data_IF_569106982966
#
_entry.id   IF_569106982966
#
_cell.length_a   1.000
_cell.length_b   1.000
_cell.length_c   1.000
_cell.angle_alpha   90.00
_cell.angle_beta   90.00
_cell.angle_gamma   90.00
#
_symmetry.space_group_name_H-M   'P 1'
#
loop_
_entity.id
_entity.type
_entity.pdbx_description
1 polymer ?
#
# COMPACT_ATOMS: atom_id res chain seq x y z
N UNK A 1 4.58 -16.83 36.81
CA UNK A 1 4.70 -16.72 35.82
C UNK A 1 5.38 -15.28 35.57
N UNK A 2 6.66 -14.64 35.09
CA UNK A 2 7.22 -13.22 35.42
C UNK A 2 6.27 -12.21 33.74
N UNK A 3 6.25 -11.22 34.67
CA UNK A 3 5.73 -10.49 33.56
C UNK A 3 6.70 -10.22 32.49
N UNK A 4 6.75 -9.77 31.32
CA UNK A 4 7.12 -9.08 29.89
C UNK A 4 7.42 -7.63 30.14
N UNK A 5 8.99 -7.74 30.15
CA UNK A 5 9.91 -6.33 30.54
C UNK A 5 8.40 -4.81 29.70
N UNK A 6 7.64 -5.38 28.54
CA UNK A 6 6.62 -4.55 27.88
C UNK A 6 5.36 -4.23 29.16
N UNK A 7 4.93 -4.89 29.31
CA UNK A 7 4.04 -5.06 30.49
C UNK A 7 4.53 -4.10 32.12
N UNK A 8 5.76 -4.71 32.18
CA UNK A 8 5.80 -3.99 33.85
C UNK A 8 6.27 -2.64 33.05
N UNK A 9 6.72 -2.05 32.14
CA UNK A 9 6.79 -0.55 31.76
C UNK A 9 5.60 0.08 31.73
N UNK A 10 4.15 -0.67 31.33
CA UNK A 10 3.13 -0.05 30.96
C UNK A 10 2.50 0.12 32.41
N UNK A 11 2.53 -0.88 33.71
CA UNK A 11 2.22 -0.56 35.12
C UNK A 11 2.95 0.38 35.35
N UNK A 12 4.45 0.76 35.11
CA UNK A 12 4.95 1.46 35.79
C UNK A 12 3.92 3.04 35.16
N UNK A 13 4.09 3.44 34.12
CA UNK A 13 3.13 4.37 33.56
C UNK A 13 2.24 4.36 33.73
N UNK A 14 1.07 3.22 33.97
CA UNK A 14 -0.02 3.58 34.55
C UNK A 14 0.00 4.34 36.00
N UNK A 15 1.01 3.73 36.81
CA UNK A 15 0.50 4.10 38.35
C UNK A 15 1.35 5.84 38.00
N UNK A 16 2.40 5.82 37.73
CA UNK A 16 3.01 7.21 37.45
C UNK A 16 1.53 8.05 37.34
N UNK A 17 1.02 8.16 35.89
CA UNK A 17 -0.05 8.47 35.16
C UNK A 17 -1.57 9.11 36.68
N UNK A 18 -1.75 8.24 37.52
CA UNK A 18 -2.19 8.10 38.38
C UNK A 18 -1.85 9.18 39.85
N UNK A 19 -0.82 9.17 39.83
CA UNK A 19 -0.78 10.28 40.67
C UNK A 19 -0.31 11.45 40.10
N UNK A 20 -0.92 12.71 40.20
CA UNK A 20 -0.57 14.07 39.70
C UNK A 20 0.98 14.71 39.95
N UNK A 21 0.74 14.31 41.31
CA UNK A 21 2.67 14.90 41.14
C UNK A 21 3.68 14.55 40.78
N UNK A 22 3.58 13.12 40.79
CA UNK A 22 4.50 12.65 40.49
C UNK A 22 4.40 12.66 38.48
N UNK A 23 3.36 12.79 37.84
CA UNK A 23 3.05 13.08 36.61
C UNK A 23 3.79 14.38 36.53
N UNK A 24 3.44 15.39 37.14
CA UNK A 24 3.86 17.19 36.67
C UNK A 24 5.48 16.63 37.02
N UNK A 25 5.48 16.34 38.30
CA UNK A 25 7.18 15.85 38.26
C UNK A 25 8.07 15.28 37.46
N UNK A 26 7.77 14.15 36.69
CA UNK A 26 8.13 13.91 35.96
C UNK A 26 8.08 14.24 34.40
N UNK A 27 6.77 15.55 33.61
CA UNK A 27 6.95 16.15 32.76
C UNK A 27 8.02 17.65 32.77
N UNK A 28 8.31 17.74 33.91
CA UNK A 28 9.07 18.84 34.36
C UNK A 28 10.43 18.76 34.11
N UNK A 29 10.46 17.21 34.77
CA UNK A 29 12.28 16.50 34.29
C UNK A 29 12.10 16.44 32.91
N UNK A 30 11.12 16.02 31.94
CA UNK A 30 11.30 15.90 30.49
C UNK A 30 11.16 17.18 30.04
N UNK A 31 10.94 18.19 30.54
CA UNK A 31 10.90 19.53 29.90
C UNK A 31 12.57 19.85 30.20
N UNK A 32 13.42 19.81 30.55
CA UNK A 32 14.48 19.83 31.63
C UNK A 32 15.30 19.71 30.58
N UNK A 33 14.99 17.95 30.43
CA UNK A 33 15.83 16.95 29.37
C UNK A 33 15.63 17.84 27.83
N UNK A 34 14.37 18.06 27.22
CA UNK A 34 14.49 18.68 26.37
C UNK A 34 15.57 20.02 26.11
N UNK A 35 14.77 20.90 27.03
CA UNK A 35 15.80 22.17 27.18
C UNK A 35 17.24 21.92 26.99
N UNK A 36 18.13 21.11 27.83
CA UNK A 36 19.50 20.41 27.59
C UNK A 36 19.77 20.20 26.39
N UNK A 37 19.09 19.16 25.57
CA UNK A 37 19.20 18.54 24.61
C UNK A 37 19.21 19.87 23.19
N UNK A 38 18.49 20.55 23.25
CA UNK A 38 18.45 21.58 22.35
C UNK A 38 19.47 22.72 22.90
N UNK A 39 20.17 22.75 23.58
CA UNK A 39 21.45 23.49 24.05
C UNK A 39 22.61 23.08 23.49
N UNK A 40 22.83 21.81 23.97
CA UNK A 40 23.65 20.64 23.81
C UNK A 40 23.62 20.27 22.08
N UNK A 41 22.30 21.03 21.38
CA UNK A 41 22.41 20.80 20.12
C UNK A 41 21.70 18.92 19.23
N UNK A 42 22.02 18.15 20.32
CA UNK A 42 21.19 17.05 20.66
C UNK A 42 20.35 16.87 19.48
N UNK A 43 19.12 17.82 19.77
CA UNK A 43 17.97 18.17 19.41
C UNK A 43 17.50 19.47 19.08
N UNK A 44 18.01 19.15 17.59
CA UNK A 44 17.73 20.25 16.60
C UNK A 44 16.20 20.50 15.97
N UNK A 45 15.62 21.88 15.82
CA UNK A 45 14.52 22.21 15.56
C UNK A 45 14.69 21.86 13.92
N UNK A 46 13.49 22.17 13.10
CA UNK A 46 13.63 21.55 11.61
C UNK A 46 14.35 23.15 10.72
N UNK A 47 14.17 24.14 11.57
CA UNK A 47 15.01 25.39 10.75
C UNK A 47 16.40 25.19 10.71
N UNK A 48 17.08 24.53 11.86
CA UNK A 48 18.42 24.51 12.14
C UNK A 48 18.68 22.84 11.82
N UNK A 49 18.10 21.91 11.09
CA UNK A 49 18.25 20.98 10.59
C UNK A 49 18.90 21.13 8.88
N UNK A 50 19.98 20.47 8.47
CA UNK A 50 20.17 20.29 7.19
C UNK A 50 19.41 19.33 6.04
N UNK A 51 19.65 19.77 4.86
CA UNK A 51 18.53 19.41 3.77
C UNK A 51 18.73 17.70 4.11
N UNK A 52 20.25 16.97 4.32
CA UNK A 52 20.24 16.06 4.41
C UNK A 52 19.87 15.38 5.77
N UNK A 53 20.03 16.34 7.09
CA UNK A 53 18.88 15.56 8.09
C UNK A 53 17.32 15.87 7.90
N UNK A 54 16.72 17.20 7.34
CA UNK A 54 15.19 17.15 7.08
C UNK A 54 14.95 16.10 6.41
N UNK A 55 15.74 15.48 4.96
CA UNK A 55 15.43 14.12 4.01
C UNK A 55 14.95 12.86 5.14
N UNK A 56 16.39 12.78 6.22
CA UNK A 56 16.18 11.61 7.25
C UNK A 56 15.00 11.61 8.17
N UNK A 57 14.77 12.89 8.84
CA UNK A 57 13.94 13.06 9.21
C UNK A 57 12.36 12.85 8.40
N UNK A 58 12.13 12.84 7.18
CA UNK A 58 11.07 12.83 6.18
C UNK A 58 10.75 11.51 6.07
N UNK A 59 11.81 10.43 5.85
CA UNK A 59 11.76 9.29 5.73
C UNK A 59 11.83 8.35 7.23
N UNK A 60 11.78 8.76 8.16
CA UNK A 60 11.48 8.18 9.75
C UNK A 60 10.30 8.50 9.47
N UNK A 61 9.75 9.72 9.58
CA UNK A 61 8.09 10.12 9.68
C UNK A 61 7.37 9.07 8.62
N UNK A 62 7.94 9.12 7.39
CA UNK A 62 7.08 8.79 6.61
C UNK A 62 7.11 6.85 6.79
N UNK A 63 7.68 6.07 7.39
CA UNK A 63 8.13 4.67 8.13
C UNK A 63 6.93 4.76 9.15
N UNK A 64 7.44 5.44 9.83
CA UNK A 64 6.34 5.77 11.27
C UNK A 64 5.07 5.49 10.76
N UNK A 65 4.85 6.25 9.96
CA UNK A 65 3.09 6.74 9.56
C UNK A 65 2.76 5.38 8.80
N UNK A 66 3.29 4.50 7.38
CA UNK A 66 3.13 3.71 7.38
C UNK A 66 3.08 2.59 8.08
N UNK A 67 4.03 2.13 8.92
CA UNK A 67 3.53 1.21 9.84
C UNK A 67 2.65 1.49 10.74
N UNK A 68 1.94 2.58 11.28
CA UNK A 68 0.97 2.99 11.80
C UNK A 68 -0.70 2.66 10.81
N UNK A 69 -0.61 3.03 9.96
CA UNK A 69 -1.62 2.50 8.97
C UNK A 69 -2.06 1.13 8.41
N UNK A 70 -0.19 0.39 8.26
CA UNK A 70 -0.95 -1.11 8.56
C UNK A 70 -1.12 -1.80 9.69
N UNK A 71 -0.66 -1.51 11.26
CA UNK A 71 -1.71 -1.69 12.36
C UNK A 71 -2.61 -1.40 12.45
N UNK A 72 -3.35 -0.36 12.09
CA UNK A 72 -4.60 -0.11 12.13
C UNK A 72 -5.75 -1.01 11.13
N UNK A 73 -5.02 -1.00 9.63
CA UNK A 73 -5.78 -1.78 8.61
C UNK A 73 -5.65 -3.63 8.98
N UNK A 74 -4.31 -3.56 9.88
CA UNK A 74 -4.48 -4.83 10.44
C UNK A 74 -5.62 -5.52 11.56
N UNK A 75 -5.69 -4.10 12.45
CA UNK A 75 -6.60 -4.19 13.41
C UNK A 75 -8.55 -4.34 13.26
N UNK A 76 -8.54 -3.12 11.71
CA UNK A 76 -9.54 -3.12 11.17
C UNK A 76 -9.84 -4.69 11.20
N UNK A 77 -9.18 -5.05 9.85
CA UNK A 77 -9.42 -6.48 9.63
C UNK A 77 -9.85 -7.85 10.82
N UNK A 78 -9.45 -7.54 11.93
CA UNK A 78 -9.38 -8.10 12.74
C UNK A 78 -10.70 -8.09 14.04
N UNK A 79 -11.42 -6.53 13.55
CA UNK A 79 -12.77 -6.52 14.08
C UNK A 79 -13.98 -6.60 13.53
N UNK A 80 -13.93 -6.75 12.17
CA UNK A 80 -15.26 -6.98 11.16
C UNK A 80 -15.16 -8.40 10.94
N UNK A 81 -16.09 -8.92 11.41
CA UNK A 81 -16.73 -10.48 11.03
C UNK A 81 -16.75 -10.69 9.82
N UNK A 82 -16.61 -12.02 9.35
CA UNK A 82 -16.03 -12.48 7.67
C UNK A 82 -17.73 -12.34 7.37
N UNK A 83 -17.65 -11.30 5.74
CA UNK A 83 -19.16 -11.25 5.39
C UNK A 83 -19.97 -12.60 5.20
N UNK A 84 -21.16 -12.82 5.97
CA UNK A 84 -22.20 -13.37 5.85
C UNK A 84 -22.82 -12.88 4.16
N UNK A 85 -23.31 -13.51 3.35
CA UNK A 85 -23.77 -13.31 2.04
C UNK A 85 -25.40 -12.66 2.60
N UNK A 86 -25.53 -11.43 1.90
CA UNK A 86 -26.62 -10.93 2.22
C UNK A 86 -28.16 -11.45 0.90
N UNK A 87 -28.58 -11.90 1.93
CA UNK A 87 -30.48 -12.81 1.59
C UNK A 87 -30.96 -11.66 1.86
N UNK A 88 -31.66 -11.15 0.70
CA UNK A 88 -33.01 -10.45 0.29
C UNK A 88 -33.92 -10.81 1.03
N UNK A 89 -34.65 -9.47 1.58
CA UNK A 89 -36.06 -9.03 1.49
C UNK A 89 -36.56 -9.81 2.70
N UNK A 90 -37.10 -9.58 3.89
CA UNK A 90 -38.32 -10.14 4.33
C UNK A 90 -38.70 -8.81 6.21
N UNK A 91 -39.73 -8.06 5.61
CA UNK A 91 -40.54 -7.03 6.46
C UNK A 91 -41.18 -8.61 7.56
N UNK A 92 -40.18 -8.77 8.51
CA UNK A 92 -41.00 -9.73 9.75
C UNK A 92 -40.90 -9.21 11.04
N UNK A 93 -41.78 -8.89 11.82
CA UNK A 93 -41.48 -8.40 13.65
C UNK A 93 -40.30 -9.00 14.06
N UNK A 94 -39.51 -8.04 14.49
CA UNK A 94 -38.34 -8.59 14.87
C UNK A 94 -38.34 -9.92 16.00
N UNK A 95 -36.91 -10.46 16.06
CA UNK A 95 -37.38 -11.66 17.05
C UNK A 95 -36.77 -11.03 18.72
N UNK A 96 -37.81 -11.76 19.23
CA UNK A 96 -37.80 -11.79 20.59
C UNK A 96 -36.11 -11.33 21.32
N UNK A 97 -35.89 -10.72 22.08
CA UNK A 97 -34.44 -10.49 22.49
C UNK A 97 -33.57 -11.40 23.19
N UNK A 98 -34.05 -12.35 23.53
CA UNK A 98 -33.75 -13.47 24.52
C UNK A 98 -33.00 -14.47 23.09
N UNK A 99 -33.85 -14.56 21.50
CA UNK A 99 -33.19 -15.51 20.59
C UNK A 99 -31.98 -14.52 19.87
N UNK A 100 -32.29 -13.33 20.06
CA UNK A 100 -30.84 -12.15 19.59
C UNK A 100 -29.57 -12.62 20.21
N UNK A 101 -29.84 -12.72 21.40
CA UNK A 101 -28.70 -12.95 22.80
C UNK A 101 -28.05 -14.24 22.74
N UNK A 102 -29.12 -15.67 22.31
CA UNK A 102 -28.45 -16.70 22.58
C UNK A 102 -27.81 -17.02 20.59
N UNK A 103 -27.93 -16.07 19.97
CA UNK A 103 -27.21 -16.08 18.73
C UNK A 103 -26.31 -15.49 18.57
N UNK A 104 -25.70 -14.79 19.54
CA UNK A 104 -24.64 -13.52 19.81
C UNK A 104 -23.42 -14.40 20.55
N UNK A 105 -23.63 -15.16 21.29
CA UNK A 105 -23.17 -16.32 22.17
C UNK A 105 -22.58 -17.18 21.67
N UNK A 106 -23.75 -17.96 20.66
CA UNK A 106 -22.96 -19.02 19.73
C UNK A 106 -22.17 -18.45 18.71
N UNK A 107 -22.34 -17.53 17.69
CA UNK A 107 -20.99 -16.58 16.83
C UNK A 107 -20.27 -16.32 18.10
N UNK A 108 -19.94 -15.62 19.08
CA UNK A 108 -18.55 -15.36 19.66
C UNK A 108 -18.08 -16.67 20.24
N UNK A 109 -18.91 -18.03 20.48
CA UNK A 109 -18.13 -18.61 20.94
C UNK A 109 -17.25 -19.81 19.60
N UNK A 110 -18.36 -19.73 18.46
CA UNK A 110 -17.56 -19.91 17.34
C UNK A 110 -16.69 -19.10 16.90
N UNK A 111 -16.24 -17.99 17.06
CA UNK A 111 -15.25 -17.04 16.55
C UNK A 111 -14.56 -17.47 17.73
N UNK A 112 -14.26 -17.73 19.08
CA UNK A 112 -13.28 -18.08 19.52
C UNK A 112 -12.68 -19.77 19.38
N UNK A 113 -13.39 -20.61 18.95
CA UNK A 113 -13.40 -21.80 18.29
C UNK A 113 -12.24 -21.56 16.78
N UNK A 114 -12.54 -20.76 16.14
CA UNK A 114 -11.70 -20.44 14.77
C UNK A 114 -10.52 -19.80 15.39
N UNK A 115 -10.42 -19.02 16.66
CA UNK A 115 -9.60 -18.02 16.81
C UNK A 115 -8.09 -19.40 17.66
N UNK A 116 -9.04 -20.21 17.91
CA UNK A 116 -8.18 -21.09 19.38
C UNK A 116 -7.12 -21.99 18.49
N UNK A 117 -8.45 -22.68 17.32
CA UNK A 117 -8.01 -23.63 16.16
C UNK A 117 -6.74 -23.00 15.25
N UNK A 118 -6.79 -21.80 15.01
CA UNK A 118 -5.30 -21.40 14.13
C UNK A 118 -4.28 -21.22 15.28
N UNK A 119 -4.73 -20.73 16.35
CA UNK A 119 -3.35 -20.95 17.17
C UNK A 119 -2.90 -21.90 17.26
N UNK A 120 -3.40 -22.82 17.74
CA UNK A 120 -3.00 -24.11 17.74
C UNK A 120 -2.33 -24.62 16.46
N UNK A 121 -2.92 -24.47 15.40
CA UNK A 121 -2.14 -24.71 14.11
C UNK A 121 -0.84 -23.81 13.76
N UNK A 122 -0.95 -23.31 14.11
CA UNK A 122 0.58 -21.61 14.56
C UNK A 122 1.50 -22.61 15.61
N UNK A 123 0.94 -22.89 16.63
CA UNK A 123 1.55 -23.98 17.70
C UNK A 123 2.42 -25.13 16.75
N UNK A 124 2.00 -25.82 16.03
CA UNK A 124 2.17 -27.27 15.80
C UNK A 124 3.45 -26.81 14.62
N UNK A 125 2.84 -25.92 13.30
CA UNK A 125 3.60 -25.33 12.55
C UNK A 125 5.18 -24.88 13.04
N UNK A 126 5.28 -24.18 14.53
CA UNK A 126 6.17 -23.73 15.44
C UNK A 126 7.24 -25.09 15.62
N UNK A 127 6.54 -25.61 16.25
CA UNK A 127 6.88 -27.05 16.73
C UNK A 127 7.18 -28.12 15.52
N UNK A 128 6.70 -28.71 14.28
CA UNK A 128 7.62 -29.23 13.38
C UNK A 128 8.67 -28.24 13.08
N UNK A 129 9.12 -27.14 12.95
CA UNK A 129 10.24 -26.20 12.39
C UNK A 129 11.31 -26.66 13.52
N UNK A 130 10.79 -26.19 14.72
CA UNK A 130 11.29 -27.18 15.89
C UNK A 130 12.31 -28.45 15.02
N UNK A 131 11.28 -29.33 14.70
CA UNK A 131 12.02 -30.84 15.44
C UNK A 131 12.82 -30.93 13.79
N UNK A 132 12.62 -30.37 12.69
CA UNK A 132 13.14 -30.27 11.76
C UNK A 132 14.82 -29.50 11.88
N UNK A 133 14.67 -28.07 12.56
CA UNK A 133 16.19 -27.71 12.38
C UNK A 133 17.11 -28.76 13.56
N UNK A 134 16.47 -29.33 14.98
CA UNK A 134 16.96 -30.37 15.67
C UNK A 134 17.29 -31.89 14.79
N UNK A 135 16.46 -32.21 13.74
CA UNK A 135 16.60 -33.38 13.07
C UNK A 135 18.19 -33.63 12.27
N UNK A 136 18.39 -31.72 11.41
CA UNK A 136 19.32 -31.54 10.67
C UNK A 136 20.43 -30.76 11.66
N UNK A 137 20.28 -30.48 12.67
CA UNK A 137 21.68 -30.08 13.67
C UNK A 137 22.21 -31.58 13.72
N UNK A 138 21.47 -32.50 14.59
CA UNK A 138 21.80 -33.72 15.02
C UNK A 138 22.71 -34.83 13.97
N UNK A 139 21.72 -34.88 12.74
CA UNK A 139 22.31 -34.85 11.74
C UNK A 139 23.92 -34.47 11.03
N UNK A 140 24.22 -33.08 11.18
CA UNK A 140 25.07 -32.03 11.16
C UNK A 140 26.27 -32.96 12.35
N UNK A 141 25.95 -33.11 13.24
CA UNK A 141 26.73 -33.60 14.64
C UNK A 141 27.18 -35.23 14.64
N UNK A 142 26.44 -36.16 14.33
CA UNK A 142 26.60 -37.59 13.91
C UNK A 142 27.74 -37.35 12.43
N UNK A 143 27.62 -36.60 11.61
CA UNK A 143 28.89 -36.23 10.29
C UNK A 143 30.02 -35.73 10.71
N UNK A 144 29.91 -35.28 11.85
CA UNK A 144 31.26 -34.67 12.82
C UNK A 144 31.59 -35.41 14.01
N UNK A 145 31.37 -36.44 14.51
CA UNK A 145 31.90 -37.61 15.16
C UNK A 145 32.01 -39.29 14.58
N UNK A 146 31.54 -38.97 12.75
CA UNK A 146 32.08 -40.14 12.41
C UNK A 146 32.84 -39.31 11.44
N UNK A 147 34.41 -39.94 11.50
CA UNK A 147 35.75 -39.91 11.07
C UNK A 147 35.73 -39.16 9.15
N UNK A 148 34.82 -38.68 9.02
CA UNK A 148 34.51 -37.87 7.61
C UNK A 148 35.45 -37.03 7.22
N UNK A 149 35.88 -36.27 7.85
CA UNK A 149 36.63 -34.94 8.39
C UNK A 149 37.23 -35.26 6.76
N UNK A 150 37.90 -36.29 6.57
CA UNK A 150 39.09 -36.46 5.03
C UNK A 150 38.12 -36.42 3.67
N UNK A 151 36.44 -36.75 4.09
CA UNK A 151 35.96 -36.73 3.00
C UNK A 151 35.14 -35.47 2.21
N UNK A 152 35.51 -33.98 3.33
CA UNK A 152 34.42 -32.55 3.07
C UNK A 152 36.14 -32.13 3.44
N UNK A 153 36.55 -31.34 2.55
CA UNK A 153 37.85 -30.34 2.82
C UNK A 153 36.94 -29.05 3.63
N UNK A 154 37.48 -28.34 4.30
CA UNK A 154 37.13 -26.85 4.76
C UNK A 154 36.67 -26.61 4.23
N UNK A 155 35.11 -25.95 3.89
CA UNK A 155 35.07 -24.53 3.73
C UNK A 155 35.87 -23.23 3.61
N UNK A 156 35.69 -22.17 2.41
CA UNK A 156 36.36 -21.22 2.75
C UNK A 156 36.33 -20.46 3.69
N UNK A 157 35.01 -19.83 4.49
CA UNK A 157 34.38 -19.90 5.19
C UNK A 157 35.10 -20.16 6.99
N UNK A 158 35.30 -22.08 7.02
CA UNK A 158 35.96 -22.67 8.06
C UNK A 158 37.08 -22.40 7.99
N UNK A 159 38.19 -23.08 6.91
CA UNK A 159 39.60 -22.18 6.87
C UNK A 159 39.80 -20.44 7.24
N UNK A 160 39.20 -19.57 6.68
CA UNK A 160 39.23 -18.13 7.69
C UNK A 160 38.89 -17.99 8.91
N UNK A 161 37.84 -18.87 9.19
CA UNK A 161 37.62 -18.86 10.91
C UNK A 161 38.96 -19.25 11.39
N UNK A 162 39.55 -21.01 10.98
CA UNK A 162 40.57 -21.41 11.96
C UNK A 162 41.61 -20.67 11.79
N UNK A 163 41.92 -19.42 10.62
CA UNK A 163 42.72 -19.15 10.40
C UNK A 163 43.13 -17.70 11.61
N UNK A 164 41.52 -16.98 11.50
CA UNK A 164 41.42 -15.75 12.62
C UNK A 164 41.68 -16.62 14.08
N UNK A 165 40.85 -17.73 14.38
CA UNK A 165 41.12 -18.03 15.96
C UNK A 165 42.61 -18.50 15.97
N UNK A 166 43.55 -19.22 15.20
CA UNK A 166 44.99 -19.38 15.73
C UNK A 166 45.72 -17.96 15.13
N UNK A 167 45.15 -16.87 15.34
CA UNK A 167 45.59 -15.35 15.44
C UNK A 167 47.37 -15.09 15.03
N UNK A 168 48.26 -15.65 14.21
CA UNK A 168 49.80 -16.00 13.89
C UNK A 168 50.00 -14.65 12.66
N UNK A 169 50.06 -13.52 13.26
CA UNK A 169 50.08 -12.09 12.11
C UNK A 169 51.09 -12.59 10.94
N UNK A 170 52.01 -13.17 10.73
CA UNK A 170 52.80 -13.65 9.94
C UNK A 170 52.16 -14.64 8.93
N UNK A 171 51.95 -15.35 9.49
CA UNK A 171 50.57 -16.26 8.55
C UNK A 171 49.30 -15.69 8.22
N UNK A 172 48.75 -14.90 8.84
CA UNK A 172 47.97 -13.81 8.08
C UNK A 172 48.26 -12.87 6.86
N UNK A 173 49.53 -12.51 7.20
CA UNK A 173 50.49 -11.77 6.46
C UNK A 173 50.56 -12.31 5.12
N UNK A 174 51.66 -13.52 5.11
CA UNK A 174 51.64 -14.58 4.21
C UNK A 174 50.57 -14.81 3.55
N UNK A 175 48.74 -15.10 3.67
CA UNK A 175 47.75 -15.60 3.27
C UNK A 175 47.14 -13.94 2.95
N UNK A 176 47.45 -12.87 3.34
CA UNK A 176 46.60 -11.80 2.40
C UNK A 176 47.85 -11.50 1.16
N UNK A 177 49.11 -11.34 1.13
CA UNK A 177 50.33 -11.38 0.41
C UNK A 177 49.85 -12.31 -1.36
N UNK A 178 49.71 -13.52 -0.53
CA UNK A 178 49.34 -14.70 -1.51
C UNK A 178 47.68 -14.06 -2.32
N UNK A 179 46.74 -13.56 -1.87
CA UNK A 179 45.69 -13.46 -2.33
C UNK A 179 45.79 -12.21 -3.02
N UNK A 180 46.21 -10.69 -2.69
CA UNK A 180 46.96 -9.78 -3.59
C UNK A 180 47.30 -9.94 -4.66
N UNK A 181 48.58 -10.66 -4.98
CA UNK A 181 49.58 -11.31 -5.37
C UNK A 181 48.76 -12.00 -6.70
N UNK A 182 48.03 -12.88 -6.04
CA UNK A 182 47.33 -13.53 -7.13
C UNK A 182 45.74 -12.76 -7.87
N UNK A 183 45.24 -11.75 -7.22
CA UNK A 183 44.19 -10.74 -7.59
C UNK A 183 45.14 -9.59 -8.53
N UNK A 184 46.63 -9.47 -8.48
CA UNK A 184 46.84 -8.84 -9.36
C UNK A 184 47.45 -9.26 -10.65
N UNK A 185 47.65 -11.27 -10.79
CA UNK A 185 48.55 -12.07 -11.80
C UNK A 185 47.19 -11.95 -12.49
N UNK A 186 46.00 -12.53 -12.15
CA UNK A 186 44.84 -12.36 -13.07
C UNK A 186 44.18 -10.97 -13.86
N UNK A 187 44.25 -10.03 -12.91
CA UNK A 187 44.22 -8.46 -13.42
C UNK A 187 45.26 -8.64 -14.75
N UNK A 188 46.43 -8.46 -14.55
CA UNK A 188 47.45 -8.28 -15.89
C UNK A 188 47.34 -9.40 -16.45
N UNK A 189 46.84 -10.33 -16.65
CA UNK A 189 46.78 -11.79 -17.69
C UNK A 189 45.19 -11.13 -18.27
N UNK A 190 44.18 -10.94 -17.26
CA UNK A 190 43.10 -10.40 -18.00
C UNK A 190 43.43 -9.25 -18.91
N UNK A 191 43.74 -8.24 -19.21
CA UNK A 191 44.44 -7.23 -19.86
C UNK A 191 45.23 -7.42 -21.03
N UNK A 192 46.04 -8.21 -20.98
CA UNK A 192 47.09 -8.65 -21.66
C UNK A 192 46.34 -9.82 -22.97
N UNK A 193 45.16 -9.84 -22.17
CA UNK A 193 44.85 -11.65 -23.17
C UNK A 193 43.92 -10.26 -24.69
N UNK A 194 44.31 -10.75 -25.80
CA UNK A 194 43.76 -9.80 -27.37
C UNK A 194 42.36 -10.36 -27.53
N UNK A 195 42.11 -11.87 -27.36
CA UNK A 195 41.11 -12.36 -27.95
C UNK A 195 39.61 -12.60 -27.00
N UNK A 196 38.76 -12.46 -27.61
CA UNK A 196 37.37 -12.35 -26.24
C UNK A 196 37.20 -13.66 -26.37
N UNK A 197 37.42 -14.67 -26.56
CA UNK A 197 37.26 -16.02 -26.51
C UNK A 197 37.85 -16.40 -25.23
N UNK A 198 39.42 -16.18 -24.92
CA UNK A 198 40.29 -16.35 -23.81
C UNK A 198 39.51 -15.54 -22.94
N UNK A 199 39.08 -14.21 -22.71
CA UNK A 199 38.46 -13.61 -21.69
C UNK A 199 37.50 -13.48 -21.40
N UNK A 200 36.81 -14.49 -21.79
CA UNK A 200 35.05 -14.95 -21.58
C UNK A 200 35.59 -16.53 -20.94
N UNK A 201 36.86 -17.33 -20.94
CA UNK A 201 37.01 -18.45 -19.92
C UNK A 201 37.46 -17.51 -18.74
N UNK A 202 38.24 -16.95 -18.75
CA UNK A 202 38.80 -16.17 -17.77
C UNK A 202 37.50 -15.83 -16.53
N UNK A 203 36.97 -14.53 -17.63
CA UNK A 203 35.70 -14.43 -16.68
C UNK A 203 34.94 -15.24 -16.34
N UNK A 204 34.65 -16.41 -16.93
CA UNK A 204 33.81 -17.76 -16.58
C UNK A 204 34.15 -18.49 -15.19
N UNK A 205 35.57 -18.21 -15.01
CA UNK A 205 36.28 -18.64 -13.62
C UNK A 205 35.65 -18.17 -12.14
N UNK A 206 35.85 -16.96 -12.63
CA UNK A 206 35.23 -15.63 -11.66
C UNK A 206 33.92 -15.83 -11.65
N UNK A 207 33.48 -16.21 -12.40
CA UNK A 207 31.80 -16.61 -12.42
C UNK A 207 31.35 -17.55 -11.52
N UNK A 208 32.02 -18.35 -11.12
CA UNK A 208 31.72 -19.88 -10.86
C UNK A 208 30.95 -19.97 -9.85
N UNK A 209 30.31 -21.27 -9.14
CA UNK A 209 29.56 -21.40 -8.31
C UNK A 209 29.86 -21.25 -6.95
N UNK A 210 31.42 -21.70 -6.82
CA UNK A 210 32.00 -21.53 -5.29
C UNK A 210 31.59 -19.67 -4.92
N UNK A 211 32.48 -18.76 -6.07
CA UNK A 211 32.31 -17.44 -5.70
C UNK A 211 30.81 -16.89 -4.92
N UNK A 212 30.28 -17.30 -6.16
CA UNK A 212 28.46 -16.89 -5.93
C UNK A 212 27.40 -17.74 -4.46
N UNK A 213 28.25 -18.59 -4.32
CA UNK A 213 27.58 -19.13 -3.05
C UNK A 213 28.06 -17.89 -1.96
N UNK A 214 29.47 -17.47 -1.69
CA UNK A 214 29.61 -17.10 -0.86
C UNK A 214 29.63 -14.88 -1.24
N UNK A 215 28.81 -15.07 -1.87
CA UNK A 215 28.50 -13.58 -2.76
C UNK A 215 29.70 -12.89 -2.91
N UNK A 216 31.08 -13.45 -3.13
CA UNK A 216 32.07 -12.59 -3.88
C UNK A 216 32.04 -12.23 -5.14
N UNK A 217 31.32 -12.54 -5.72
CA UNK A 217 31.44 -12.60 -7.06
C UNK A 217 31.80 -11.53 -8.06
N UNK A 218 30.76 -10.62 -7.36
CA UNK A 218 31.12 -9.09 -7.76
C UNK A 218 32.37 -8.19 -7.33
N UNK A 219 32.53 -8.67 -6.15
CA UNK A 219 34.50 -8.17 -5.89
C UNK A 219 35.49 -8.65 -6.65
N UNK A 220 35.50 -9.89 -6.73
CA UNK A 220 36.28 -10.66 -7.67
C UNK A 220 36.53 -9.81 -9.17
N UNK A 221 35.43 -10.24 -9.89
CA UNK A 221 35.36 -9.75 -11.04
C UNK A 221 35.82 -8.07 -11.56
N UNK A 222 35.82 -7.43 -9.95
CA UNK A 222 35.73 -5.73 -10.12
C UNK A 222 37.51 -5.59 -9.55
N UNK A 223 38.07 -6.64 -8.91
CA UNK A 223 39.20 -6.50 -8.32
C UNK A 223 40.22 -6.92 -9.63
N UNK A 224 39.78 -8.03 -10.19
CA UNK A 224 40.31 -8.34 -11.65
C UNK A 224 40.11 -7.65 -12.83
N UNK A 225 39.77 -6.64 -12.91
CA UNK A 225 39.62 -5.42 -13.69
C UNK A 225 38.24 -5.99 -14.77
N UNK A 226 37.24 -6.53 -14.25
CA UNK A 226 36.42 -7.14 -15.59
C UNK A 226 35.17 -5.96 -15.12
N UNK A 227 34.55 -5.21 -15.98
CA UNK A 227 33.52 -4.33 -16.17
C UNK A 227 32.50 -5.56 -15.76
N UNK A 228 31.65 -4.90 -14.56
CA UNK A 228 30.74 -5.62 -14.11
C UNK A 228 29.25 -4.47 -14.31
N UNK A 229 29.22 -3.88 -15.99
CA UNK A 229 27.88 -3.13 -16.24
C UNK A 229 26.97 -3.81 -15.38
N UNK A 230 26.50 -3.41 -14.36
CA UNK A 230 25.14 -3.13 -14.36
C UNK A 230 23.94 -3.62 -15.71
N UNK A 231 23.92 -4.63 -16.13
CA UNK A 231 23.24 -4.77 -16.67
C UNK A 231 21.81 -3.67 -16.06
N UNK A 232 21.47 -2.65 -16.36
CA UNK A 232 20.45 -2.26 -16.02
C UNK A 232 19.08 -3.31 -16.58
N UNK A 233 18.30 -3.66 -16.21
CA UNK A 233 17.42 -4.46 -16.95
C UNK A 233 16.33 -4.04 -17.77
N UNK A 234 17.28 -4.89 -19.14
CA UNK A 234 16.68 -3.99 -20.02
C UNK A 234 15.46 -4.34 -20.29
N UNK A 235 14.24 -3.58 -20.44
CA UNK A 235 13.20 -4.09 -20.68
C UNK A 235 13.09 -5.04 -22.29
N UNK A 236 13.11 -6.05 -21.65
CA UNK A 236 12.50 -7.44 -22.44
C UNK A 236 11.38 -6.59 -23.81
N UNK A 237 12.26 -7.54 -25.06
CA UNK A 237 11.78 -7.26 -26.43
C UNK A 237 10.09 -7.31 -25.84
N UNK A 238 9.36 -8.45 -25.76
CA UNK A 238 7.75 -8.18 -25.26
C UNK A 238 7.11 -6.98 -24.46
N UNK A 239 8.20 -6.50 -23.16
CA UNK A 239 7.48 -5.27 -23.44
C UNK A 239 7.61 -4.50 -23.42
N UNK A 240 8.40 -4.03 -24.39
CA UNK A 240 8.43 -3.02 -25.79
C UNK A 240 7.35 -3.04 -26.64
N UNK A 241 7.05 -4.66 -27.08
CA UNK A 241 6.11 -4.69 -28.38
C UNK A 241 4.71 -4.13 -28.28
N UNK A 242 4.58 -4.92 -26.45
CA UNK A 242 3.08 -4.98 -25.56
C UNK A 242 2.51 -3.12 -25.15
N UNK A 243 3.68 -2.21 -25.17
CA UNK A 243 3.51 -0.85 -24.14
C UNK A 243 2.59 -0.75 -24.83
N UNK A 244 2.14 -0.56 -26.30
CA UNK A 244 1.38 0.31 -27.32
C UNK A 244 -0.05 -0.39 -27.31
N UNK A 245 0.12 -1.58 -27.44
CA UNK A 245 -1.18 -2.15 -26.99
C UNK A 245 -2.12 -2.29 -25.72
N UNK A 246 -1.07 -2.53 -24.92
CA UNK A 246 -2.02 -2.78 -23.37
C UNK A 246 -2.17 -0.60 -23.49
N UNK A 247 -1.53 -0.16 -23.50
CA UNK A 247 -1.77 1.90 -23.67
C UNK A 247 -3.20 1.87 -23.81
N UNK A 248 -3.08 1.51 -24.91
CA UNK A 248 -4.25 2.22 -25.99
C UNK A 248 -5.73 1.21 -25.11
N UNK A 249 -5.53 0.04 -24.90
CA UNK A 249 -6.84 -0.61 -24.20
C UNK A 249 -6.94 -0.32 -22.90
N UNK A 250 -5.99 -0.11 -22.22
CA UNK A 250 -6.41 1.29 -20.81
C UNK A 250 -6.84 2.60 -21.06
N UNK A 251 -6.74 3.06 -22.60
CA UNK A 251 -7.39 4.53 -23.16
C UNK A 251 -8.80 4.75 -23.73
N UNK A 252 -9.14 3.17 -23.47
CA UNK A 252 -10.86 2.96 -23.99
C UNK A 252 -11.80 3.43 -22.89
N UNK A 253 -12.78 3.78 -23.42
CA UNK A 253 -13.87 4.26 -22.66
C UNK A 253 -14.44 2.95 -21.12
N UNK A 254 -14.94 2.38 -22.00
CA UNK A 254 -15.27 1.04 -21.44
C UNK A 254 -13.94 0.09 -20.13
N UNK A 255 -12.76 0.68 -20.46
CA UNK A 255 -11.78 0.09 -19.77
C UNK A 255 -11.96 1.43 -18.32
N UNK A 256 -11.36 2.51 -18.76
CA UNK A 256 -11.37 3.74 -18.00
C UNK A 256 -12.15 4.91 -18.32
N UNK A 257 -12.65 5.83 -17.76
CA UNK A 257 -13.18 6.95 -17.98
C UNK A 257 -12.55 8.31 -17.42
N UNK A 258 -12.41 9.42 -18.35
CA UNK A 258 -11.92 10.62 -18.38
C UNK A 258 -12.36 11.19 -17.05
N UNK A 259 -11.80 12.06 -16.11
CA UNK A 259 -12.64 13.06 -15.29
C UNK A 259 -12.43 14.18 -15.83
N UNK A 260 -13.56 14.33 -15.00
CA UNK A 260 -14.48 16.21 -15.91
C UNK A 260 -13.85 17.21 -15.33
N UNK A 261 -12.88 16.97 -14.15
CA UNK A 261 -12.04 18.18 -13.46
C UNK A 261 -11.00 18.78 -14.28
N UNK A 262 -10.60 20.25 -14.46
CA UNK A 262 -9.74 20.53 -15.37
C UNK A 262 -8.21 20.66 -14.50
N UNK A 263 -8.23 20.58 -13.07
CA UNK A 263 -7.42 20.30 -11.69
C UNK A 263 -7.09 18.75 -11.80
N UNK A 264 -7.98 17.67 -12.12
CA UNK A 264 -7.96 16.65 -12.47
C UNK A 264 -6.69 15.92 -13.16
N UNK A 265 -5.46 16.27 -12.86
CA UNK A 265 -4.47 16.15 -13.72
C UNK A 265 -3.00 14.75 -12.63
N UNK A 266 -2.89 13.76 -13.01
CA UNK A 266 -1.43 13.34 -12.75
C UNK A 266 -0.61 13.69 -13.57
N UNK A 267 0.88 14.38 -12.75
CA UNK A 267 1.89 14.52 -12.80
C UNK A 267 2.88 13.44 -12.21
N UNK A 268 4.16 12.17 -13.73
CA UNK A 268 4.62 11.63 -13.44
C UNK A 268 5.93 12.06 -14.75
N UNK A 269 6.97 12.25 -13.89
CA UNK A 269 8.76 12.17 -14.77
C UNK A 269 8.45 13.85 -15.13
N UNK A 270 7.84 14.70 -15.24
CA UNK A 270 7.46 16.17 -16.05
C UNK A 270 6.17 15.99 -17.20
N UNK A 271 5.78 14.86 -17.08
CA UNK A 271 5.03 14.62 -17.87
C UNK A 271 3.22 14.79 -17.16
N UNK A 272 2.59 15.97 -17.55
CA UNK A 272 1.49 16.09 -17.10
C UNK A 272 0.17 15.34 -18.00
N UNK A 273 -0.74 14.65 -17.59
CA UNK A 273 -1.84 14.14 -18.15
C UNK A 273 -3.25 14.14 -17.33
N UNK A 274 -3.82 14.40 -18.24
CA UNK A 274 -5.72 14.29 -17.55
C UNK A 274 -5.97 12.86 -16.69
N UNK A 275 -6.40 12.50 -15.50
CA UNK A 275 -7.03 11.60 -14.99
C UNK A 275 -7.35 10.50 -15.73
N UNK A 276 -7.69 9.74 -15.88
CA UNK A 276 -8.66 8.79 -16.32
C UNK A 276 -8.51 7.30 -15.10
N UNK A 277 -9.50 7.38 -14.77
CA UNK A 277 -10.59 6.22 -13.65
C UNK A 277 -10.74 5.03 -14.04
N UNK A 278 -10.38 4.20 -13.70
CA UNK A 278 -10.72 2.44 -13.93
C UNK A 278 -11.98 2.45 -13.78
N UNK A 279 -12.56 1.85 -14.32
CA UNK A 279 -13.97 1.13 -14.35
C UNK A 279 -14.06 -0.02 -13.48
N UNK A 280 -13.18 -1.02 -13.47
CA UNK A 280 -13.72 -2.36 -13.30
C UNK A 280 -11.76 -2.81 -12.22
N UNK A 281 -12.07 -3.85 -11.96
CA UNK A 281 -10.51 -4.46 -10.93
C UNK A 281 -9.60 -4.86 -12.12
N UNK A 282 -8.07 -4.62 -11.91
CA UNK A 282 -7.41 -4.76 -12.94
C UNK A 282 -7.21 -6.22 -13.14
N UNK A 283 -7.97 -7.23 -12.49
CA UNK A 283 -7.97 -8.91 -12.80
C UNK A 283 -9.18 -8.78 -13.68
N UNK A 284 -10.37 -8.19 -14.03
CA UNK A 284 -11.50 -8.07 -14.61
C UNK A 284 -10.32 -7.27 -16.12
N UNK A 285 -10.48 -6.38 -15.60
CA UNK A 285 -10.28 -5.86 -17.25
C UNK A 285 -8.29 -6.70 -17.67
N UNK A 286 -7.85 -7.34 -17.31
CA UNK A 286 -7.03 -8.25 -17.49
C UNK A 286 -7.49 -9.46 -18.43
N UNK A 287 -8.21 -9.90 -17.97
CA UNK A 287 -9.10 -10.96 -18.51
C UNK A 287 -9.79 -10.51 -19.81
N UNK A 288 -10.33 -9.19 -19.56
CA UNK A 288 -10.94 -8.44 -20.80
C UNK A 288 -9.94 -8.62 -21.66
N UNK A 289 -8.86 -7.81 -21.82
CA UNK A 289 -7.59 -7.99 -22.65
C UNK A 289 -7.46 -8.72 -23.16
N UNK A 290 -7.31 -10.62 -22.32
CA UNK A 290 -6.49 -11.55 -22.93
C UNK A 290 -8.04 -12.06 -23.80
N UNK A 291 -9.58 -12.07 -23.58
CA UNK A 291 -10.31 -12.17 -24.40
C UNK A 291 -10.28 -11.00 -25.50
N UNK A 292 -10.02 -10.21 -25.69
CA UNK A 292 -10.06 -9.11 -27.16
C UNK A 292 -9.05 -9.25 -27.75
N UNK A 293 -7.45 -9.93 -27.21
CA UNK A 293 -6.66 -9.85 -27.76
C UNK A 293 -5.59 -10.79 -27.85
N UNK A 294 -5.55 -11.22 -29.03
CA UNK A 294 -4.43 -12.71 -29.82
C UNK A 294 -3.26 -12.74 -28.47
N UNK A 295 -2.96 -12.14 -27.73
CA UNK A 295 -1.67 -11.88 -27.41
C UNK A 295 -1.54 -11.82 -26.05
N UNK A 296 -0.62 -13.35 -25.39
CA UNK A 296 -0.44 -13.68 -24.44
C UNK A 296 0.38 -12.41 -23.57
N UNK A 297 0.11 -11.79 -22.09
CA UNK A 297 0.53 -10.72 -21.39
C UNK A 297 0.35 -11.49 -20.28
N UNK A 298 0.79 -11.63 -18.96
CA UNK A 298 1.26 -12.28 -18.01
C UNK A 298 0.21 -10.88 -16.92
N UNK A 299 -0.18 -11.15 -15.90
CA UNK A 299 -0.92 -10.17 -15.13
C UNK A 299 -0.49 -9.43 -14.84
N UNK A 300 0.74 -9.91 -13.73
CA UNK A 300 2.30 -9.15 -13.74
C UNK A 300 2.75 -8.18 -14.39
N UNK A 301 2.69 -8.63 -16.10
CA UNK A 301 3.38 -7.30 -16.56
C UNK A 301 2.37 -6.61 -17.21
N UNK A 302 1.00 -6.82 -17.33
CA UNK A 302 0.02 -6.05 -17.95
C UNK A 302 -0.26 -4.64 -16.61
N UNK A 303 -0.27 -5.04 -15.53
CA UNK A 303 -0.20 -3.73 -14.51
C UNK A 303 0.99 -3.26 -14.44
N UNK A 304 2.35 -4.03 -14.58
CA UNK A 304 3.57 -2.76 -14.88
C UNK A 304 3.33 -2.12 -15.99
N UNK A 305 2.54 -2.30 -17.25
CA UNK A 305 2.42 -1.60 -18.45
C UNK A 305 1.43 -0.73 -18.30
N UNK A 306 0.29 -0.63 -16.95
CA UNK A 306 -0.49 0.53 -16.91
C UNK A 306 0.09 1.69 -17.00
N UNK A 307 -0.68 3.29 -18.01
CA UNK A 307 -0.08 4.06 -17.58
C UNK A 307 -0.38 5.13 -16.47
N UNK A 308 0.66 5.65 -15.93
CA UNK A 308 0.63 6.27 -14.60
C UNK A 308 -0.62 6.98 -14.69
N UNK A 309 -1.25 7.98 -15.50
CA UNK A 309 -2.53 8.56 -15.52
C UNK A 309 -4.00 8.08 -15.30
N UNK A 310 -3.21 6.49 -15.50
CA UNK A 310 -4.87 5.62 -15.50
C UNK A 310 -5.06 5.24 -13.44
N UNK A 311 -5.65 5.94 -13.07
CA UNK A 311 -5.66 5.55 -11.51
C UNK A 311 -7.18 4.76 -11.16
N UNK A 312 -6.94 4.07 -10.08
CA UNK A 312 -7.84 3.26 -9.22
C UNK A 312 -9.11 4.59 -8.85
N UNK A 313 -10.50 4.34 -9.15
CA UNK A 313 -11.32 4.78 -8.06
C UNK A 313 -10.91 4.73 -6.76
N UNK A 314 -11.66 6.38 -6.33
CA UNK A 314 -11.25 6.90 -4.62
C UNK A 314 -13.12 7.08 -4.49
N UNK A 315 -13.40 6.92 -3.38
CA UNK A 315 -14.66 7.35 -2.85
C UNK A 315 -15.55 8.80 -3.36
N UNK A 316 -14.44 10.02 -3.61
CA UNK A 316 -14.76 11.39 -4.43
C UNK A 316 -14.88 11.19 -5.78
N UNK A 317 -15.03 9.32 -6.05
CA UNK A 317 -14.93 9.37 -7.76
C UNK A 317 -16.61 8.55 -8.11
N UNK A 318 -16.91 8.56 -7.31
CA UNK A 318 -18.52 7.69 -7.43
C UNK A 318 -19.34 8.92 -8.05
N UNK A 319 -20.15 8.11 -9.05
CA UNK A 319 -20.99 8.90 -10.12
C UNK A 319 -22.50 9.44 -9.66
N UNK A 320 -22.28 9.61 -8.06
CA UNK A 320 -23.55 10.31 -6.73
C UNK A 320 -23.13 10.85 -6.72
N UNK A 321 -24.06 12.46 -7.41
CA UNK A 321 -24.07 13.97 -6.77
C UNK A 321 -24.25 14.11 -5.29
N UNK A 322 -23.74 14.16 -4.47
CA UNK A 322 -23.72 14.30 -2.74
C UNK A 322 -23.55 15.70 -2.87
N UNK A 323 -23.54 16.65 -3.08
CA UNK A 323 -23.53 18.40 -3.37
C UNK A 323 -24.73 18.96 -2.88
N UNK A 324 -24.46 19.67 -1.88
CA UNK A 324 -24.63 20.07 -0.60
C UNK A 324 -26.13 21.01 -1.85
N UNK A 325 -26.22 21.20 -3.10
CA UNK A 325 -27.09 21.62 -3.81
C UNK A 325 -28.23 20.86 -4.29
N UNK A 326 -27.64 19.69 -4.89
CA UNK A 326 -28.77 19.04 -5.28
C UNK A 326 -29.22 17.84 -4.11
N UNK A 327 -28.81 17.77 -2.71
CA UNK A 327 -29.44 17.35 -1.90
C UNK A 327 -30.07 17.87 -1.20
N UNK A 328 -29.88 19.48 -0.85
CA UNK A 328 -30.99 20.56 0.09
C UNK A 328 -32.32 20.57 -1.61
N UNK A 329 -31.99 20.53 -2.76
CA UNK A 329 -33.14 20.88 -3.16
C UNK A 329 -33.84 19.36 -3.52
N UNK A 330 -33.32 18.19 -3.40
CA UNK A 330 -33.98 17.15 -2.96
C UNK A 330 -34.91 17.11 -1.83
N UNK A 331 -34.24 17.67 -0.61
CA UNK A 331 -35.58 18.17 0.53
C UNK A 331 -36.38 19.53 0.52
N UNK A 332 -36.03 20.05 -0.30
CA UNK A 332 -37.17 21.19 -0.51
C UNK A 332 -38.22 20.33 -1.50
N UNK A 333 -38.20 19.82 -2.07
CA UNK A 333 -38.79 18.79 -3.27
C UNK A 333 -40.02 17.84 -2.42
N UNK A 334 -39.16 17.39 -1.22
CA UNK A 334 -40.02 16.21 -0.49
C UNK A 334 -41.03 17.15 0.68
N UNK A 335 -40.00 18.20 1.07
CA UNK A 335 -41.20 19.23 1.76
C UNK A 335 -42.65 19.48 1.28
N UNK A 336 -42.02 19.94 -0.09
CA UNK A 336 -43.42 20.51 -1.10
C UNK A 336 -44.14 19.45 -0.84
N UNK A 337 -44.07 18.06 -1.65
CA UNK A 337 -44.85 17.19 -1.77
C UNK A 337 -45.28 17.02 -0.65
N UNK A 338 -44.75 16.75 0.41
CA UNK A 338 -45.54 16.80 2.11
C UNK A 338 -46.75 17.28 2.45
N UNK A 339 -46.38 18.55 2.24
CA UNK A 339 -47.32 19.53 2.54
C UNK A 339 -48.61 19.86 1.25
N UNK A 340 -48.11 18.38 0.10
CA UNK A 340 -49.19 18.73 -0.75
C UNK A 340 -49.53 20.06 -1.59
N UNK A 341 -48.34 20.93 -2.15
CA UNK A 341 -47.94 21.91 -2.70
C UNK A 341 -47.59 21.52 -3.91
N UNK A 342 -47.01 20.43 -4.18
CA UNK A 342 -46.42 19.97 -5.21
C UNK A 342 -46.87 18.29 -5.96
N UNK A 343 -47.01 17.91 -6.91
CA UNK A 343 -47.32 16.50 -7.42
C UNK A 343 -46.37 15.32 -6.90
N UNK A 344 -45.12 15.76 -7.32
CA UNK A 344 -44.10 14.82 -7.83
C UNK A 344 -42.45 15.77 -6.41
N UNK A 345 -42.02 14.62 -6.33
CA UNK A 345 -41.07 14.65 -5.35
C UNK A 345 -39.20 14.85 -6.38
N UNK A 346 -39.90 13.77 -7.71
CA UNK A 346 -38.96 12.91 -8.46
C UNK A 346 -38.35 14.69 -9.43
N UNK A 347 -36.63 15.30 -8.66
CA UNK A 347 -36.56 15.86 -9.77
C UNK A 347 -36.45 16.27 -11.48
N UNK A 348 -36.34 14.61 -11.84
CA UNK A 348 -36.19 14.36 -13.40
C UNK A 348 -37.39 15.18 -13.63
N UNK A 349 -38.63 14.35 -13.28
CA UNK A 349 -40.07 14.59 -13.31
C UNK A 349 -40.38 16.32 -13.28
N UNK A 350 -39.92 17.08 -12.09
CA UNK A 350 -40.03 18.71 -11.80
C UNK A 350 -39.18 19.42 -12.73
N UNK A 351 -37.92 18.72 -13.46
CA UNK A 351 -37.10 19.63 -14.49
C UNK A 351 -37.73 19.40 -16.34
N UNK A 352 -38.74 18.30 -16.10
CA UNK A 352 -38.85 17.94 -17.68
C UNK A 352 -40.19 18.93 -17.78
N UNK A 353 -41.18 19.17 -16.87
CA UNK A 353 -42.41 19.98 -16.88
C UNK A 353 -41.74 21.38 -16.71
N UNK A 354 -40.60 21.77 -16.08
CA UNK A 354 -39.99 23.16 -16.66
C UNK A 354 -39.45 23.41 -18.23
N UNK A 355 -38.68 22.60 -18.67
CA UNK A 355 -38.16 22.65 -19.93
C UNK A 355 -38.76 22.05 -20.81
N UNK A 356 -38.44 22.17 -22.52
CA UNK A 356 -38.49 21.24 -23.22
C UNK A 356 -37.55 20.66 -23.50
N UNK A 357 -38.04 19.32 -24.28
CA UNK A 357 -37.10 18.73 -24.80
C UNK A 357 -36.66 19.70 -26.24
N UNK A 358 -35.26 19.25 -26.23
CA UNK A 358 -34.59 20.27 -27.50
C UNK A 358 -33.50 19.22 -27.69
N UNK A 359 -33.75 19.16 -29.17
CA UNK A 359 -32.10 17.93 -29.69
C UNK A 359 -30.94 18.47 -29.74
N UNK A 360 -30.95 19.85 -29.66
CA UNK A 360 -29.55 20.19 -29.98
C UNK A 360 -28.71 20.58 -28.15
N UNK A 361 -28.20 20.58 -27.77
CA UNK A 361 -27.06 20.85 -26.79
C UNK A 361 -26.95 22.42 -26.66
N UNK A 362 -26.92 23.05 -27.84
CA UNK A 362 -27.11 24.95 -27.66
C UNK A 362 -27.69 25.14 -27.18
N UNK A 363 -29.51 24.81 -27.49
CA UNK A 363 -30.40 24.99 -27.24
C UNK A 363 -30.71 24.60 -25.64
N UNK A 364 -31.06 23.17 -25.32
CA UNK A 364 -30.75 22.62 -24.10
C UNK A 364 -30.11 23.46 -23.01
N UNK A 365 -28.85 23.62 -23.43
CA UNK A 365 -28.23 24.89 -22.34
C UNK A 365 -29.31 25.91 -21.94
N UNK A 366 -29.27 26.85 -23.60
CA UNK A 366 -30.43 27.95 -22.78
C UNK A 366 -31.39 27.89 -22.29
N UNK A 367 -32.37 26.62 -22.62
CA UNK A 367 -33.69 26.44 -21.60
C UNK A 367 -33.11 26.15 -19.96
N UNK A 368 -32.30 24.88 -19.86
CA UNK A 368 -31.71 24.93 -18.24
C UNK A 368 -31.37 26.29 -17.60
N UNK A 369 -30.46 27.21 -18.63
CA UNK A 369 -30.23 28.34 -17.66
C UNK A 369 -31.12 29.77 -18.12
N UNK A 370 -32.85 29.06 -18.00
CA UNK A 370 -33.81 30.44 -18.14
C UNK A 370 -33.71 31.12 -19.46
N UNK A 371 -33.33 30.61 -20.73
CA UNK A 371 -32.85 32.35 -21.70
C UNK A 371 -33.39 31.59 -23.12
N UNK A 372 -34.45 30.53 -22.94
CA UNK A 372 -34.91 29.94 -23.83
C UNK A 372 -36.54 30.50 -23.98
N UNK A 373 -36.87 31.19 -25.12
CA UNK A 373 -38.01 32.44 -25.13
C UNK A 373 -39.13 31.22 -25.26
N UNK A 374 -39.04 30.14 -25.34
CA UNK A 374 -40.39 28.96 -25.45
C UNK A 374 -40.69 28.39 -23.98
N UNK A 375 -39.81 28.05 -22.91
CA UNK A 375 -39.67 27.91 -21.90
C UNK A 375 -39.69 28.92 -21.00
N UNK A 376 -39.28 29.92 -21.25
CA UNK A 376 -39.15 30.72 -19.76
C UNK A 376 -39.98 31.04 -18.82
N UNK A 377 -41.13 31.21 -18.97
CA UNK A 377 -42.40 31.20 -18.22
C UNK A 377 -43.18 29.67 -17.62
N UNK A 378 -42.27 29.09 -18.33
CA UNK A 378 -43.18 27.64 -17.46
C UNK A 378 -43.01 27.73 -15.66
N UNK A 379 -43.79 27.26 -15.42
CA UNK A 379 -43.25 27.06 -13.69
C UNK A 379 -44.36 25.44 -13.83
N UNK A 380 -43.90 25.31 -12.55
CA UNK A 380 -44.82 23.76 -11.99
C UNK A 380 -45.69 24.51 -11.65
N UNK A 381 -46.80 23.48 -11.57
CA UNK A 381 -48.24 23.13 -11.22
C UNK A 381 -48.26 23.52 -9.58
N UNK A 382 -48.49 24.32 -8.90
CA UNK A 382 -48.50 24.33 -7.11
C UNK A 382 -49.96 25.17 -6.80
N UNK A 383 -50.52 24.42 -5.52
CA UNK A 383 -51.43 25.01 -4.91
C UNK A 383 -51.79 26.11 -4.64
N UNK A 384 -52.25 27.20 -4.58
CA UNK A 384 -52.08 28.32 -4.06
C UNK A 384 -52.96 28.46 -2.60
N UNK A 385 -53.86 27.71 -2.33
CA UNK A 385 -54.85 27.36 -1.51
C UNK A 385 -53.99 27.54 -0.19
N UNK A 386 -52.91 26.71 0.12
CA UNK A 386 -51.85 26.35 1.21
C UNK A 386 -50.81 27.43 1.39
N UNK A 387 -50.95 28.65 0.55
CA UNK A 387 -49.97 29.17 0.80
C UNK A 387 -49.48 30.07 2.01
N UNK A 388 -50.22 30.24 2.87
CA UNK A 388 -49.98 30.38 4.85
C UNK A 388 -49.44 29.54 5.48
N UNK A 389 -49.30 28.16 4.94
CA UNK A 389 -49.11 27.13 5.41
C UNK A 389 -47.63 27.35 5.94
N UNK A 390 -47.14 27.29 7.01
CA UNK A 390 -45.38 27.21 7.77
C UNK A 390 -44.83 25.75 7.51
N UNK A 391 -44.22 25.27 6.12
CA UNK A 391 -43.76 24.19 6.10
C UNK A 391 -42.01 24.26 6.46
N UNK A 392 -41.82 23.18 7.04
CA UNK A 392 -40.48 22.56 7.58
C UNK A 392 -39.90 21.42 6.99
N UNK A 393 -38.64 22.01 6.39
CA UNK A 393 -37.57 21.11 5.68
C UNK A 393 -36.07 21.31 6.41
N UNK A 394 -35.09 19.62 6.24
CA UNK A 394 -34.17 19.49 6.59
C UNK A 394 -33.14 19.86 5.46
N UNK A 395 -31.71 20.74 6.35
CA UNK A 395 -30.81 21.27 5.39
C UNK A 395 -29.72 20.93 5.43
N UNK A 396 -28.59 19.95 4.70
CA UNK A 396 -27.82 20.08 4.43
C UNK A 396 -26.48 21.19 5.01
N UNK A 397 -25.93 21.69 6.33
CA UNK A 397 -25.14 22.12 6.53
C UNK A 397 -23.73 22.21 6.70
N UNK A 398 -23.01 22.78 5.74
CA UNK A 398 -21.11 22.49 6.72
C UNK A 398 -21.17 23.50 7.59
N UNK A 399 -20.48 22.65 8.95
CA UNK A 399 -19.98 22.62 9.88
C UNK A 399 -18.70 23.15 9.98
N UNK A 400 -18.40 24.27 10.20
CA UNK A 400 -16.69 24.89 10.31
C UNK A 400 -16.39 24.16 12.31
N UNK A 401 -16.05 22.99 12.42
CA UNK A 401 -15.79 22.25 13.75
C UNK A 401 -14.62 23.39 14.07
N UNK A 402 -14.52 24.58 14.81
CA UNK A 402 -13.30 25.04 14.99
C UNK A 402 -12.65 24.20 16.07
N UNK A 403 -11.83 23.45 15.70
CA UNK A 403 -10.81 22.37 16.53
C UNK A 403 -9.72 23.67 17.43
N UNK A 404 -9.88 23.61 18.67
CA UNK A 404 -9.65 24.24 19.63
C UNK A 404 -7.82 23.51 19.75
#
# INVERSE_FOLDING_TARGET
>A
MGMSNAERQRKFRENRNKDLVKREAYMNKEKERYQKEKRTGKKKSVKDMTEREKRSARKRWRTAKHKERSAKKTLLKLMTPPNTPESSLNLQPGPSRQKVQSVKKRNRDQAKCYRDNKILEDKLAKQNRKMQMYKQRYLREKRKGANLDKLCPDTPRTKTKKLLRNFSQKVVRKTLIYHYAMEGQIKQSYQNIKDNSQKRSMAAILRGSLLRKYQLKTLALRNCGIDVRNTLKVKTSLSRRMCKPVREFYERNDVSRLSTGVKQTVTFKKIKKQRRILLDTLQNIHLKFLSESNTKVSYSTFCRLRPFWVVFPNESDRSTCLCKLCENTKYIAHALKRSNIIETDDLEKIIDGLTCDQDTYLLKRRCMFVTCEVCKDNRISYDTSKGNDKVEFSQWASKIEKDW
#
